data_IF_710415255187
#
_entry.id   IF_710415255187
#
_cell.length_a   1.000
_cell.length_b   1.000
_cell.length_c   1.000
_cell.angle_alpha   90.00
_cell.angle_beta   90.00
_cell.angle_gamma   90.00
#
_symmetry.space_group_name_H-M   'P 1'
#
loop_
_entity.id
_entity.type
_entity.pdbx_description
1 polymer ?
#
# COMPACT_ATOMS: atom_id res chain seq x y z
N UNK A 1 -12.00 11.63 -14.92
CA UNK A 1 -12.78 12.42 -13.26
C UNK A 1 -11.57 13.80 -13.05
N UNK A 2 -12.46 14.57 -12.75
CA UNK A 2 -11.45 15.80 -12.35
C UNK A 2 -11.05 15.68 -11.47
N UNK A 3 -10.05 16.40 -10.98
CA UNK A 3 -9.70 15.83 -9.56
C UNK A 3 -10.05 16.80 -8.58
N UNK A 4 -10.58 16.54 -7.62
CA UNK A 4 -11.34 17.34 -6.52
C UNK A 4 -10.00 18.50 -6.19
N UNK A 5 -10.70 19.74 -6.48
CA UNK A 5 -10.07 21.05 -5.83
C UNK A 5 -10.32 20.77 -4.61
N UNK A 6 -9.78 20.66 -3.41
CA UNK A 6 -9.82 21.03 -2.15
C UNK A 6 -9.71 22.70 -1.97
N UNK A 7 -11.19 22.70 -1.75
CA UNK A 7 -10.92 24.43 -1.22
C UNK A 7 -10.97 24.76 -0.25
N UNK A 8 -9.70 25.52 0.00
CA UNK A 8 -9.42 25.79 1.03
C UNK A 8 -10.08 26.46 2.05
N UNK A 9 -11.50 27.06 1.80
CA UNK A 9 -12.35 27.93 2.60
C UNK A 9 -13.35 26.94 3.13
N UNK A 10 -13.77 25.59 2.91
CA UNK A 10 -14.08 24.87 3.43
C UNK A 10 -13.34 23.73 4.52
N UNK A 11 -11.53 24.17 4.64
CA UNK A 11 -10.64 23.43 5.73
C UNK A 11 -11.16 24.00 6.93
N UNK A 12 -11.56 25.22 6.94
CA UNK A 12 -11.67 26.36 8.44
C UNK A 12 -12.75 25.34 8.98
N UNK A 13 -14.05 25.16 8.29
CA UNK A 13 -15.32 24.74 9.00
C UNK A 13 -14.75 23.29 9.43
N UNK A 14 -14.37 22.53 8.59
CA UNK A 14 -13.99 21.08 9.03
C UNK A 14 -12.96 20.80 10.39
N UNK A 15 -12.16 21.99 10.45
CA UNK A 15 -11.29 22.40 12.06
C UNK A 15 -11.99 22.33 12.87
N UNK A 16 -13.45 23.19 12.93
CA UNK A 16 -14.09 23.70 14.14
C UNK A 16 -14.95 22.62 14.85
N UNK A 17 -15.18 21.52 13.45
CA UNK A 17 -16.30 20.43 13.92
C UNK A 17 -15.37 19.36 13.96
N UNK A 18 -14.23 19.22 13.60
CA UNK A 18 -13.51 17.77 14.00
C UNK A 18 -12.03 18.10 14.75
N UNK A 19 -12.02 17.83 15.86
CA UNK A 19 -10.47 18.30 16.87
C UNK A 19 -9.30 17.65 16.12
N UNK A 20 -8.13 18.49 16.16
CA UNK A 20 -7.27 18.83 15.68
C UNK A 20 -6.73 17.22 15.56
N UNK A 21 -6.36 16.52 16.15
CA UNK A 21 -5.97 15.10 16.05
C UNK A 21 -6.41 14.32 15.37
N UNK A 22 -8.59 14.47 15.50
CA UNK A 22 -8.94 13.46 14.29
C UNK A 22 -8.48 14.14 12.70
N UNK A 23 -8.66 15.77 12.45
CA UNK A 23 -8.63 16.05 11.34
C UNK A 23 -6.84 15.93 10.82
N UNK A 24 -5.95 16.16 11.50
CA UNK A 24 -4.96 15.11 11.14
C UNK A 24 -4.38 13.51 10.76
N UNK A 25 -5.46 12.76 11.83
CA UNK A 25 -5.34 11.45 11.20
C UNK A 25 -6.58 11.08 10.37
N UNK A 26 -6.93 11.97 10.09
CA UNK A 26 -8.32 11.89 8.37
C UNK A 26 -7.19 12.04 7.30
N UNK A 27 -5.96 13.22 7.42
CA UNK A 27 -5.60 13.33 6.08
C UNK A 27 -4.48 12.57 6.02
N UNK A 28 -3.75 12.01 7.42
CA UNK A 28 -2.94 10.78 6.50
C UNK A 28 -3.56 9.55 6.18
N UNK A 29 -4.49 9.22 6.95
CA UNK A 29 -5.55 8.06 6.07
C UNK A 29 -6.09 8.19 4.99
N UNK A 30 -5.88 9.28 4.77
CA UNK A 30 -6.45 10.04 2.79
C UNK A 30 -5.40 9.50 2.14
N UNK A 31 -4.15 10.48 2.43
CA UNK A 31 -2.68 10.51 1.77
C UNK A 31 -2.39 8.98 1.59
N UNK A 32 -2.38 7.71 2.89
CA UNK A 32 -1.89 6.33 2.59
C UNK A 32 -2.92 5.37 1.77
N UNK A 33 -4.56 6.23 2.12
CA UNK A 33 -5.30 5.22 1.22
C UNK A 33 -5.06 5.48 -0.14
N UNK A 34 -4.33 4.86 -0.82
CA UNK A 34 -4.04 5.11 -2.56
C UNK A 34 -3.53 3.67 -2.75
N UNK A 35 -4.35 3.82 -4.16
CA UNK A 35 -4.00 2.67 -4.68
C UNK A 35 -2.63 2.45 -5.62
N UNK A 36 -1.72 3.20 -6.13
CA UNK A 36 -0.47 3.54 -6.98
C UNK A 36 0.34 4.65 -5.98
N UNK A 37 1.30 3.99 -6.16
CA UNK A 37 2.68 4.41 -5.25
C UNK A 37 2.93 6.07 -5.81
N UNK A 38 2.57 6.48 -6.69
CA UNK A 38 3.23 8.04 -7.44
C UNK A 38 2.06 8.84 -6.69
N UNK A 39 0.47 8.14 -6.68
CA UNK A 39 -0.39 9.11 -5.94
C UNK A 39 -0.60 9.18 -4.64
N UNK A 40 -0.38 7.69 -4.29
CA UNK A 40 0.25 7.90 -2.64
C UNK A 40 1.40 9.15 -1.91
N UNK A 41 2.74 8.80 -3.11
CA UNK A 41 3.74 10.08 -3.08
C UNK A 41 3.32 11.65 -3.03
N UNK A 42 2.69 11.88 -4.02
CA UNK A 42 1.98 13.18 -4.24
C UNK A 42 0.87 13.73 -3.10
N UNK A 43 0.08 12.91 -2.97
CA UNK A 43 -0.92 13.14 -1.70
C UNK A 43 0.14 13.64 -0.34
N UNK A 44 1.13 12.45 0.26
CA UNK A 44 1.79 12.55 1.12
C UNK A 44 2.50 13.72 1.23
N UNK A 45 2.60 14.49 -0.01
CA UNK A 45 3.78 15.54 -0.34
C UNK A 45 2.92 16.76 -0.12
N UNK A 46 1.27 16.85 -0.33
CA UNK A 46 0.70 17.72 -0.48
C UNK A 46 -0.28 17.85 1.02
N UNK A 47 -0.02 16.71 2.37
CA UNK A 47 -0.80 16.92 3.29
C UNK A 47 0.70 17.22 4.39
N UNK A 48 1.69 17.38 3.87
CA UNK A 48 2.76 17.65 4.34
C UNK A 48 2.95 19.03 4.05
N UNK A 49 2.78 19.85 3.08
CA UNK A 49 2.76 21.14 2.38
C UNK A 49 1.85 22.28 3.33
N UNK A 50 0.41 21.15 3.70
CA UNK A 50 -0.82 22.44 3.78
C UNK A 50 -0.45 22.78 5.53
N UNK A 51 -0.73 24.00 5.20
CA UNK A 51 -0.38 25.13 6.50
C UNK A 51 -1.25 24.47 7.80
N UNK A 52 -3.00 24.06 7.09
CA UNK A 52 -3.17 23.64 8.26
C UNK A 52 -2.98 21.85 9.38
N UNK A 53 -2.79 21.73 8.69
CA UNK A 53 -2.09 20.37 9.14
C UNK A 53 -1.04 20.59 9.91
N UNK A 54 -0.04 21.57 9.43
CA UNK A 54 1.32 21.91 9.71
C UNK A 54 1.03 22.44 11.14
N UNK A 55 0.14 23.39 10.99
CA UNK A 55 -0.21 23.88 13.06
C UNK A 55 -0.70 23.02 13.52
N UNK A 56 -1.37 22.06 13.34
CA UNK A 56 -1.86 20.81 13.95
C UNK A 56 -0.63 19.74 14.17
N UNK A 57 0.60 19.60 13.54
CA UNK A 57 1.50 18.75 14.08
C UNK A 57 2.17 18.99 15.27
N UNK A 58 2.15 19.86 16.40
CA UNK A 58 2.68 20.66 17.21
C UNK A 58 1.48 19.50 18.21
N UNK A 59 0.28 19.55 18.31
CA UNK A 59 -0.24 18.42 19.04
C UNK A 59 0.01 17.41 18.91
N UNK A 60 -0.24 17.14 17.11
CA UNK A 60 0.28 15.05 16.82
C UNK A 60 1.28 15.32 15.88
N UNK A 61 2.41 15.56 16.61
CA UNK A 61 3.51 14.96 15.81
C UNK A 61 3.94 13.70 15.27
N UNK A 62 3.29 12.84 15.80
CA UNK A 62 2.55 11.21 15.30
C UNK A 62 2.27 10.99 13.98
N UNK A 63 1.09 12.10 13.54
CA UNK A 63 0.98 12.04 11.72
C UNK A 63 1.62 12.30 10.96
N UNK A 64 2.58 13.34 11.27
CA UNK A 64 3.83 14.22 10.75
C UNK A 64 4.76 12.90 10.05
N UNK A 65 5.22 12.34 11.60
CA UNK A 65 6.64 11.52 11.70
C UNK A 65 6.20 9.91 10.60
N UNK A 66 4.75 9.26 10.81
CA UNK A 66 4.14 8.51 9.95
C UNK A 66 4.28 8.88 8.36
N UNK A 67 3.57 10.08 8.17
CA UNK A 67 3.82 10.68 6.22
C UNK A 67 5.20 10.33 5.79
N UNK A 68 6.40 11.19 7.09
CA UNK A 68 7.27 11.78 6.53
C UNK A 68 7.80 10.03 6.25
N UNK A 69 8.06 9.34 7.30
CA UNK A 69 8.64 7.71 7.39
C UNK A 69 8.35 7.35 6.25
N UNK A 70 7.10 7.16 5.69
CA UNK A 70 6.36 6.86 4.06
C UNK A 70 6.79 7.68 2.78
N UNK A 71 7.58 8.56 2.54
CA UNK A 71 8.04 9.54 1.88
C UNK A 71 9.72 8.60 1.67
N UNK A 72 10.57 8.42 3.08
CA UNK A 72 11.69 8.12 2.86
C UNK A 72 11.91 6.52 2.87
N UNK A 73 10.82 5.86 2.46
CA UNK A 73 10.17 4.13 2.62
C UNK A 73 10.52 3.75 4.05
N UNK A 74 10.86 4.62 4.91
CA UNK A 74 10.45 3.68 6.05
C UNK A 74 9.83 3.17 6.44
N UNK A 75 9.37 2.33 5.96
CA UNK A 75 7.68 1.56 6.31
C UNK A 75 8.03 0.52 7.48
N UNK A 76 8.87 0.71 8.54
CA UNK A 76 8.89 -0.03 9.79
C UNK A 76 8.76 1.02 10.81
N UNK A 77 8.77 2.57 10.70
CA UNK A 77 8.63 3.82 11.25
C UNK A 77 7.34 3.93 11.26
N UNK A 78 6.91 3.73 9.75
CA UNK A 78 5.33 4.31 9.49
C UNK A 78 4.05 3.63 9.84
N UNK A 79 4.49 2.25 9.68
CA UNK A 79 3.69 1.03 10.42
C UNK A 79 3.59 1.12 11.90
N UNK A 80 4.80 1.30 12.97
CA UNK A 80 5.19 1.46 13.75
C UNK A 80 3.72 2.60 14.18
N UNK A 81 4.29 3.55 13.71
CA UNK A 81 3.06 5.18 14.15
C UNK A 81 2.17 4.81 13.62
N UNK A 82 1.76 4.45 12.79
CA UNK A 82 0.29 3.81 12.78
C UNK A 82 -0.68 2.70 13.76
N UNK A 83 0.47 1.90 14.02
CA UNK A 83 -0.45 1.11 15.25
C UNK A 83 -0.52 1.78 16.26
N UNK A 84 0.27 2.57 16.75
CA UNK A 84 0.34 3.53 17.94
C UNK A 84 -1.12 4.28 17.90
N UNK A 85 -1.37 4.92 16.71
CA UNK A 85 -2.22 6.04 16.35
C UNK A 85 -3.81 4.94 16.78
N UNK A 86 -4.07 3.68 16.80
CA UNK A 86 -4.78 2.68 16.96
C UNK A 86 -6.14 2.90 17.82
N UNK A 87 -5.39 3.11 19.03
CA UNK A 87 -6.06 4.03 19.94
C UNK A 87 -6.86 5.04 20.04
N UNK A 88 -6.38 6.09 19.10
CA UNK A 88 -6.82 7.61 18.43
C UNK A 88 -8.24 6.72 17.75
N UNK A 89 -7.98 6.23 17.03
CA UNK A 89 -8.88 6.11 15.90
C UNK A 89 -10.18 4.75 16.28
N UNK A 90 -10.17 4.25 17.84
CA UNK A 90 -10.62 3.51 18.01
C UNK A 90 -11.58 4.18 18.91
N UNK A 91 -10.71 5.64 19.73
CA UNK A 91 -11.98 6.31 20.38
C UNK A 91 -12.62 7.59 19.52
N UNK A 92 -12.53 7.61 18.27
CA UNK A 92 -12.89 8.63 17.58
C UNK A 92 -14.84 7.91 17.20
N UNK A 93 -15.55 8.53 17.34
CA UNK A 93 -17.20 8.43 17.47
C UNK A 93 -17.51 7.59 16.03
N UNK A 94 -16.70 8.56 14.71
CA UNK A 94 -16.86 7.94 13.14
C UNK A 94 -16.22 6.47 12.93
N UNK A 95 -14.84 6.57 13.10
CA UNK A 95 -14.56 5.07 13.47
C UNK A 95 -14.69 3.78 13.81
N UNK A 96 -14.96 4.48 15.33
CA UNK A 96 -14.84 3.10 16.27
C UNK A 96 -14.01 2.14 16.12
N UNK A 97 -14.23 0.83 17.28
CA UNK A 97 -13.16 0.18 17.39
C UNK A 97 -13.16 -0.82 16.55
N UNK A 98 -14.38 -1.41 15.81
CA UNK A 98 -14.04 -2.69 14.53
C UNK A 98 -13.19 -1.88 13.56
N UNK A 99 -13.92 -0.68 13.06
CA UNK A 99 -13.31 0.29 11.91
C UNK A 99 -11.97 0.49 11.86
N UNK A 100 -11.69 1.02 13.02
CA UNK A 100 -10.37 1.41 13.02
C UNK A 100 -9.41 0.29 12.77
N UNK A 101 -9.55 -0.79 13.45
CA UNK A 101 -8.68 -2.04 13.01
C UNK A 101 -8.26 -2.38 11.52
N UNK A 102 -10.22 -2.79 11.19
CA UNK A 102 -10.13 -2.69 9.43
C UNK A 102 -9.03 -1.63 8.81
N UNK A 103 -9.65 -0.45 9.20
CA UNK A 103 -8.82 0.76 8.53
C UNK A 103 -7.37 0.39 8.46
N UNK A 104 -6.48 0.30 9.98
CA UNK A 104 -5.56 -0.09 10.01
C UNK A 104 -4.60 -1.28 9.06
N UNK A 105 -5.44 -2.30 9.23
CA UNK A 105 -5.11 -3.63 8.54
C UNK A 105 -5.38 -3.04 6.89
N UNK A 106 -6.01 -2.66 6.44
CA UNK A 106 -6.57 -1.76 4.87
C UNK A 106 -4.97 -0.98 4.71
N UNK A 107 -4.41 -0.30 5.55
CA UNK A 107 -3.83 1.14 5.16
C UNK A 107 -2.30 -0.21 5.17
N UNK A 108 -2.06 -0.95 6.04
CA UNK A 108 -1.07 -1.84 6.05
C UNK A 108 -0.49 -2.82 4.78
N UNK A 109 -1.98 -3.08 4.53
CA UNK A 109 -2.25 -3.59 3.21
C UNK A 109 -2.07 -3.17 1.71
N UNK A 110 -2.19 -1.84 1.83
CA UNK A 110 -1.36 -1.21 0.59
C UNK A 110 -0.06 -0.40 0.30
N UNK A 111 0.30 0.09 1.93
CA UNK A 111 1.48 -0.46 1.23
C UNK A 111 2.82 -1.47 1.39
N UNK A 112 2.20 -2.31 2.13
CA UNK A 112 2.83 -3.83 1.30
C UNK A 112 3.28 -3.71 0.20
N UNK A 113 1.57 -3.81 -0.94
CA UNK A 113 1.68 -3.81 -1.75
C UNK A 113 2.27 -2.59 -2.60
N UNK A 114 2.70 -1.54 -2.53
CA UNK A 114 3.00 -0.21 -3.04
C UNK A 114 4.93 -0.21 -2.63
N UNK A 115 5.13 -1.14 -1.70
CA UNK A 115 6.76 -1.66 -1.50
C UNK A 115 7.05 -2.70 -2.31
N UNK A 116 6.19 -4.03 -2.37
CA UNK A 116 6.59 -4.82 -3.08
C UNK A 116 6.42 -5.22 -4.47
N UNK A 117 5.97 -3.93 -5.15
CA UNK A 117 5.44 -3.60 -6.96
C UNK A 117 6.81 -3.02 -6.76
N UNK A 118 7.84 -2.85 -6.33
CA UNK A 118 9.39 -2.10 -6.61
C UNK A 118 10.28 -3.20 -6.64
N UNK A 119 9.61 -4.17 -6.78
CA UNK A 119 11.20 -5.36 -6.57
C UNK A 119 10.47 -6.48 -7.45
N UNK A 120 11.37 -7.35 -7.83
CA UNK A 120 10.82 -8.56 -8.48
C UNK A 120 10.96 -9.75 -7.65
N UNK A 121 11.48 -9.82 -6.44
CA UNK A 121 11.96 -10.49 -5.80
C UNK A 121 12.20 -10.12 -4.36
N UNK A 122 11.59 -10.47 -3.44
CA UNK A 122 11.69 -9.57 -2.02
C UNK A 122 12.14 -11.29 -0.89
N UNK A 123 12.88 -11.09 -0.09
CA UNK A 123 12.63 -12.06 1.33
C UNK A 123 11.24 -11.83 2.53
N UNK A 124 10.27 -12.69 2.47
CA UNK A 124 9.57 -12.69 3.74
C UNK A 124 10.19 -12.40 5.08
N UNK A 125 11.45 -12.76 5.16
CA UNK A 125 12.06 -12.36 6.54
C UNK A 125 12.01 -10.49 6.44
N UNK A 126 12.69 -10.18 5.35
CA UNK A 126 12.81 -8.46 4.97
C UNK A 126 11.24 -8.11 5.37
N UNK A 127 10.64 -8.65 4.92
CA UNK A 127 8.99 -7.80 4.78
C UNK A 127 8.24 -8.22 6.10
N UNK A 128 8.86 -9.03 7.06
CA UNK A 128 8.21 -9.56 8.20
C UNK A 128 8.81 -8.21 9.21
N UNK A 129 10.68 -8.03 8.89
CA UNK A 129 10.83 -6.92 9.54
C UNK A 129 9.97 -5.69 9.48
N UNK A 130 9.65 -5.34 8.00
CA UNK A 130 9.15 -3.91 8.22
C UNK A 130 7.61 -3.38 8.65
N UNK A 131 6.84 -4.99 8.27
CA UNK A 131 5.69 -4.86 8.18
C UNK A 131 4.93 -5.77 9.29
N UNK A 132 5.80 -6.62 9.94
CA UNK A 132 5.51 -7.40 11.12
C UNK A 132 5.09 -8.99 11.13
N UNK A 133 4.93 -9.90 11.68
CA UNK A 133 4.38 -11.20 11.17
C UNK A 133 3.37 -11.33 10.25
N UNK A 134 2.12 -10.50 10.62
CA UNK A 134 1.23 -11.01 9.06
C UNK A 134 1.53 -10.39 8.05
N UNK A 135 2.18 -9.85 7.66
CA UNK A 135 2.78 -9.97 6.22
C UNK A 135 2.71 -10.94 5.43
N UNK A 136 2.78 -12.32 6.00
CA UNK A 136 2.39 -13.67 4.65
C UNK A 136 0.80 -13.93 4.38
N UNK A 137 0.45 -13.34 5.69
CA UNK A 137 -1.26 -13.41 5.06
C UNK A 137 -1.48 -12.50 4.57
N UNK A 138 -1.54 -11.15 4.91
CA UNK A 138 -1.79 -10.38 3.62
C UNK A 138 -1.10 -10.47 2.14
N UNK A 139 -0.17 -10.88 2.13
CA UNK A 139 0.59 -11.16 0.63
C UNK A 139 -0.51 -12.51 0.11
N UNK A 140 -0.94 -13.25 0.49
CA UNK A 140 -1.91 -14.38 0.26
C UNK A 140 -3.45 -13.72 -0.18
N UNK A 141 -3.53 -13.34 0.92
CA UNK A 141 -5.02 -12.31 0.31
C UNK A 141 -4.54 -11.44 -0.71
N UNK A 142 -3.60 -10.59 -0.98
CA UNK A 142 -2.98 -9.62 -1.57
C UNK A 142 -3.46 -10.86 -3.65
N UNK A 143 -2.62 -11.53 -3.34
CA UNK A 143 -2.64 -12.76 -4.26
C UNK A 143 -3.94 -13.26 -5.00
N UNK A 144 -4.76 -13.95 -3.82
CA UNK A 144 -5.87 -14.89 -3.53
C UNK A 144 -7.10 -13.51 -4.87
N UNK A 145 -6.67 -12.15 -4.47
CA UNK A 145 -7.32 -11.02 -5.28
C UNK A 145 -7.03 -10.79 -6.12
N UNK A 146 -6.48 -11.22 -6.87
CA UNK A 146 -5.44 -10.45 -8.05
C UNK A 146 -5.22 -9.16 -7.67
N UNK A 147 -4.68 -8.78 -6.50
CA UNK A 147 -4.59 -7.36 -6.66
C UNK A 147 -2.58 -7.29 -6.02
N UNK A 148 -2.34 -8.35 -6.54
CA UNK A 148 -0.47 -8.59 -6.62
C UNK A 148 -0.60 -10.01 -7.32
N UNK A 149 0.54 -9.55 -8.25
CA UNK A 149 0.56 -10.74 -9.29
C UNK A 149 1.61 -11.64 -9.11
N UNK A 150 2.03 -12.59 -7.88
CA UNK A 150 2.84 -12.50 -7.01
C UNK A 150 3.12 -14.30 -6.96
N UNK A 151 3.95 -15.42 -7.19
CA UNK A 151 3.73 -16.18 -6.03
C UNK A 151 4.86 -16.54 -4.71
N UNK A 152 4.38 -16.93 -3.94
CA UNK A 152 5.41 -17.28 -2.57
C UNK A 152 6.04 -18.46 -2.62
N UNK A 153 7.12 -18.28 -2.57
CA UNK A 153 8.28 -19.83 -2.63
C UNK A 153 8.41 -19.85 -1.09
N UNK A 154 7.61 -20.62 -0.18
CA UNK A 154 8.05 -20.79 0.89
C UNK A 154 9.40 -21.55 0.85
N UNK A 155 9.56 -22.04 0.61
CA UNK A 155 11.26 -22.93 0.78
C UNK A 155 12.03 -22.45 1.01
N UNK A 156 12.23 -21.01 -0.05
CA UNK A 156 12.83 -20.48 -0.24
C UNK A 156 13.20 -19.14 0.69
N UNK A 157 11.77 -18.65 1.63
CA UNK A 157 11.21 -17.63 1.64
C UNK A 157 10.86 -16.61 1.31
N UNK A 158 11.06 -16.73 0.24
CA UNK A 158 10.54 -14.98 -1.22
C UNK A 158 9.52 -15.16 -1.70
N UNK A 159 9.08 -14.00 -1.95
CA UNK A 159 7.96 -13.43 -2.63
C UNK A 159 8.62 -13.36 -4.31
N UNK A 160 7.67 -14.03 -5.43
CA UNK A 160 8.36 -13.45 -6.64
C UNK A 160 7.20 -12.44 -7.14
N UNK A 161 8.01 -11.94 -7.97
CA UNK A 161 6.44 -11.49 -8.88
C UNK A 161 6.44 -12.17 -10.04
N UNK A 162 5.69 -12.93 -10.40
CA UNK A 162 4.87 -13.85 -11.86
C UNK A 162 5.18 -12.28 -13.19
N UNK A 163 6.73 -13.25 -13.80
CA UNK A 163 6.49 -12.28 -15.19
C UNK A 163 5.09 -12.26 -16.09
N UNK A 164 4.75 -11.17 -16.47
CA UNK A 164 3.78 -10.89 -17.03
C UNK A 164 3.27 -12.25 -18.11
N UNK A 165 2.50 -12.95 -18.14
CA UNK A 165 2.19 -14.23 -18.86
C UNK A 165 2.24 -13.44 -19.87
N UNK A 166 3.16 -13.43 -20.90
CA UNK A 166 3.28 -13.60 -22.32
C UNK A 166 2.38 -14.29 -22.85
N UNK A 167 1.22 -13.61 -23.51
CA UNK A 167 0.17 -14.10 -23.96
C UNK A 167 0.59 -15.84 -24.81
N UNK A 168 -0.45 -16.80 -24.18
CA UNK A 168 -0.06 -17.47 -24.82
C UNK A 168 0.47 -17.70 -26.29
N UNK A 169 1.89 -18.19 -26.55
CA UNK A 169 2.20 -18.00 -27.91
C UNK A 169 1.14 -18.86 -29.09
N UNK A 170 0.84 -18.28 -29.69
CA UNK A 170 -0.19 -18.91 -31.25
C UNK A 170 0.25 -19.97 -30.95
N UNK A 171 -0.68 -21.29 -31.30
CA UNK A 171 -0.31 -22.47 -31.39
C UNK A 171 0.66 -23.10 -32.58
N UNK A 172 0.36 -22.05 -33.83
CA UNK A 172 0.97 -21.68 -35.03
C UNK A 172 2.89 -22.30 -34.74
N UNK A 173 3.16 -21.95 -33.41
CA UNK A 173 4.57 -22.72 -33.14
C UNK A 173 4.78 -24.10 -32.52
N UNK A 174 3.32 -24.47 -32.39
CA UNK A 174 2.96 -26.03 -32.26
C UNK A 174 2.96 -26.88 -33.64
N UNK A 175 2.42 -26.35 -34.51
CA UNK A 175 2.73 -26.94 -35.44
C UNK A 175 3.85 -26.98 -36.56
N UNK A 176 5.16 -26.12 -36.47
CA UNK A 176 5.88 -25.70 -36.46
C UNK A 176 6.79 -26.73 -36.41
N UNK A 177 6.85 -26.94 -35.02
CA UNK A 177 7.57 -28.08 -34.18
C UNK A 177 6.93 -29.25 -34.86
N UNK A 178 5.54 -30.08 -34.89
CA UNK A 178 5.57 -31.02 -35.57
C UNK A 178 5.62 -31.43 -37.23
N UNK A 179 5.79 -30.95 -37.69
CA UNK A 179 6.49 -30.12 -39.11
C UNK A 179 7.74 -30.58 -39.00
N UNK A 180 8.92 -29.93 -38.40
CA UNK A 180 10.16 -30.39 -37.88
C UNK A 180 10.55 -32.06 -37.65
N UNK A 181 9.82 -32.42 -36.73
CA UNK A 181 9.99 -33.27 -35.89
C UNK A 181 9.44 -34.74 -37.13
N UNK A 182 8.27 -34.19 -38.10
CA UNK A 182 7.91 -35.50 -38.85
C UNK A 182 9.39 -35.49 -40.11
N UNK A 183 9.82 -33.93 -40.18
CA UNK A 183 11.30 -34.28 -41.38
C UNK A 183 12.33 -34.93 -40.59
N UNK A 184 12.60 -35.08 -39.02
CA UNK A 184 13.63 -35.97 -38.56
C UNK A 184 12.81 -37.45 -38.73
N UNK A 185 11.61 -37.68 -38.94
CA UNK A 185 11.10 -39.13 -38.61
C UNK A 185 11.63 -39.57 -40.59
N UNK A 186 11.57 -39.38 -41.07
CA UNK A 186 11.89 -39.24 -43.06
C UNK A 186 13.07 -39.52 -43.43
N UNK A 187 14.14 -39.28 -42.60
CA UNK A 187 15.46 -39.39 -42.81
C UNK A 187 16.24 -40.63 -41.61
#
# INVERSE_FOLDING_TARGET
LPEPHIDTQHVEVYTDILGALQYAWYLVLWALCTNTPSLQRKRVMQVLEDPVFLSHTETVPAARTGLSASLVSDWALCVHTLRNALPVWQSDPTIGVQRGRVLLDAVIMRLVKCHVQAYERVSLSALTGLFGANVAHILIELIQHGALHARIDWACQVLEKEAPCLAPRPISDLTALRERMALVQRM
#
